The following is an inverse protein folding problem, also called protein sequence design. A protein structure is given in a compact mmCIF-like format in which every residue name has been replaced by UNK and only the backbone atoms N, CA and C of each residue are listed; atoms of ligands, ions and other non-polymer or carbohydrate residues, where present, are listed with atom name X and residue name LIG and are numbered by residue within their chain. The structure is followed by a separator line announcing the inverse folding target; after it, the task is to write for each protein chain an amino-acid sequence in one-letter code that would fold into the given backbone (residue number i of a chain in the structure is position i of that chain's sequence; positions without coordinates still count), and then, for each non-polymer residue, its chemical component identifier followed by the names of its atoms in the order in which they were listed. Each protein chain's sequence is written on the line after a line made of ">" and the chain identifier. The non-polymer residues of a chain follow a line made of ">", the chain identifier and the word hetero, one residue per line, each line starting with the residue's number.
data_IF_569166345171
#
_entry.id   IF_569166345171
#
_cell.length_a   1.000
_cell.length_b   1.000
_cell.length_c   1.000
_cell.angle_alpha   90.00
_cell.angle_beta   90.00
_cell.angle_gamma   90.00
#
_symmetry.space_group_name_H-M   'P 1'
#
loop_
_entity.id
_entity.type
_entity.pdbx_description
1 polymer ?
#
# COMPACT_ATOMS: atom_id res chain seq x y z
N UNK A 1 -23.65 16.18 -17.53
CA UNK A 1 -22.69 15.58 -16.64
C UNK A 1 -21.78 16.48 -15.41
N UNK A 2 -21.49 16.30 -14.80
CA UNK A 2 -20.54 17.46 -14.20
C UNK A 2 -19.09 17.31 -14.39
N UNK A 3 -18.83 18.15 -15.44
CA UNK A 3 -17.13 17.89 -16.04
C UNK A 3 -16.51 18.47 -13.98
N UNK A 4 -15.55 17.60 -14.10
CA UNK A 4 -14.37 17.92 -12.76
C UNK A 4 -12.90 18.19 -13.27
N UNK A 5 -12.39 18.95 -12.70
CA UNK A 5 -10.90 18.88 -12.95
C UNK A 5 -10.21 16.95 -12.84
N UNK A 6 -9.39 17.58 -14.43
CA UNK A 6 -8.96 16.37 -14.31
C UNK A 6 -7.76 15.55 -13.58
N UNK A 7 -8.23 14.18 -13.42
CA UNK A 7 -7.54 13.56 -12.54
C UNK A 7 -6.21 12.41 -13.14
N UNK A 8 -5.18 12.55 -13.16
CA UNK A 8 -4.15 11.44 -13.91
C UNK A 8 -3.52 10.29 -12.87
N UNK A 9 -4.82 9.75 -12.44
CA UNK A 9 -4.19 8.41 -11.66
C UNK A 9 -2.90 7.81 -11.30
N UNK A 10 -2.41 7.71 -12.84
CA UNK A 10 -1.35 7.17 -12.78
C UNK A 10 -0.26 7.75 -12.70
N UNK A 11 -0.20 9.21 -12.93
CA UNK A 11 0.87 10.47 -12.59
C UNK A 11 0.75 10.17 -11.21
N UNK A 12 -0.32 10.55 -10.43
CA UNK A 12 -0.59 10.54 -9.13
C UNK A 12 0.18 9.38 -8.25
N UNK A 13 0.07 7.98 -8.60
CA UNK A 13 0.63 7.15 -7.84
C UNK A 13 1.92 6.77 -8.69
N UNK A 14 2.66 7.34 -9.68
CA UNK A 14 3.90 7.32 -9.92
C UNK A 14 4.63 8.39 -9.06
N UNK A 15 4.35 9.62 -8.87
CA UNK A 15 4.59 10.68 -8.37
C UNK A 15 5.02 10.49 -7.20
N UNK A 16 3.90 9.15 -5.82
CA UNK A 16 4.18 8.95 -5.06
C UNK A 16 5.00 7.79 -4.58
N UNK A 17 5.19 6.73 -5.65
CA UNK A 17 6.44 5.86 -5.98
C UNK A 17 7.81 6.46 -5.62
N UNK A 18 8.06 7.38 -6.51
CA UNK A 18 8.81 8.14 -6.82
C UNK A 18 9.18 8.87 -5.46
N UNK A 19 8.82 9.77 -4.68
CA UNK A 19 9.22 10.34 -3.68
C UNK A 19 9.33 8.86 -2.55
N UNK A 20 9.41 7.52 -2.66
CA UNK A 20 10.02 6.32 -1.95
C UNK A 20 11.17 6.08 -2.37
N UNK A 21 11.18 6.49 -4.14
CA UNK A 21 12.22 6.06 -4.23
C UNK A 21 13.73 7.00 -4.10
N UNK A 22 13.58 8.19 -4.39
CA UNK A 22 14.07 9.55 -4.03
C UNK A 22 14.77 9.31 -2.30
N UNK A 23 14.04 8.54 -1.13
CA UNK A 23 13.99 8.17 0.08
C UNK A 23 14.81 7.04 0.12
N UNK A 24 14.79 6.38 -0.49
CA UNK A 24 15.84 4.49 -0.72
C UNK A 24 16.69 5.18 -1.47
N UNK A 25 17.25 5.82 -2.85
CA UNK A 25 18.58 6.30 -3.52
C UNK A 25 19.41 7.01 -2.12
N UNK A 26 18.84 7.95 -1.53
CA UNK A 26 19.83 8.86 -0.46
C UNK A 26 20.30 7.68 0.93
N UNK A 27 19.48 6.92 1.28
CA UNK A 27 20.01 5.81 2.23
C UNK A 27 20.31 4.71 2.12
N UNK A 28 19.93 4.09 0.82
CA UNK A 28 19.91 2.58 1.22
C UNK A 28 21.53 1.80 1.39
N UNK A 29 22.55 2.74 0.56
CA UNK A 29 23.79 2.26 0.86
C UNK A 29 24.64 2.88 2.19
N UNK A 30 23.99 2.91 2.67
CA UNK A 30 23.98 3.14 4.54
C UNK A 30 23.26 2.05 5.45
N UNK A 31 23.01 1.32 4.66
CA UNK A 31 22.42 0.19 5.77
C UNK A 31 22.53 -0.86 5.28
N UNK A 32 22.39 -0.88 3.79
CA UNK A 32 22.76 -2.61 2.61
C UNK A 32 24.12 -2.25 2.38
N UNK A 33 24.61 -3.65 1.87
CA UNK A 33 25.32 -4.20 0.51
C UNK A 33 24.34 -4.27 -0.63
N UNK A 34 24.53 -3.15 -1.37
CA UNK A 34 23.63 -3.02 -2.16
C UNK A 34 23.86 -3.79 -3.41
N UNK A 35 23.15 -4.90 -4.12
CA UNK A 35 23.48 -5.50 -5.25
C UNK A 35 23.44 -4.29 -6.65
N UNK A 36 24.38 -5.50 -7.11
CA UNK A 36 25.05 -4.19 -8.18
C UNK A 36 24.40 -4.16 -9.33
N UNK A 37 23.31 -4.73 -10.18
CA UNK A 37 22.06 -4.87 -10.78
C UNK A 37 21.18 -3.03 -10.21
N UNK A 38 21.16 -3.05 -8.75
CA UNK A 38 20.41 -2.49 -7.87
C UNK A 38 21.00 -0.97 -8.09
N UNK A 39 22.31 -1.04 -7.70
CA UNK A 39 23.34 0.39 -7.71
C UNK A 39 23.45 0.86 -9.45
N UNK A 40 23.22 0.23 -10.12
CA UNK A 40 23.72 0.99 -11.28
C UNK A 40 22.40 0.72 -12.02
N UNK A 41 21.39 0.52 -11.54
CA UNK A 41 19.86 1.11 -11.52
C UNK A 41 20.03 2.26 -11.21
N UNK A 42 20.15 2.78 -9.68
CA UNK A 42 20.11 3.68 -8.78
C UNK A 42 21.04 4.71 -9.90
N UNK A 43 22.25 4.60 -9.95
CA UNK A 43 23.00 5.69 -10.73
C UNK A 43 22.59 5.76 -12.30
N UNK A 44 22.22 5.30 -12.64
CA UNK A 44 21.51 5.63 -14.25
C UNK A 44 20.36 6.26 -14.26
N UNK A 45 19.33 5.57 -13.11
CA UNK A 45 17.72 6.66 -12.81
C UNK A 45 17.75 7.77 -12.09
N UNK A 46 17.83 8.96 -12.56
CA UNK A 46 17.66 10.03 -10.96
C UNK A 46 16.20 10.17 -10.36
N UNK A 47 15.06 9.60 -11.39
CA UNK A 47 13.85 9.57 -10.75
C UNK A 47 12.80 8.42 -11.33
N UNK A 48 11.62 8.40 -11.04
CA UNK A 48 10.55 7.33 -11.70
C UNK A 48 9.57 8.06 -12.00
N UNK A 49 9.92 8.41 -13.50
CA UNK A 49 8.75 9.35 -14.12
C UNK A 49 7.68 8.66 -14.78
N UNK A 50 7.50 7.21 -14.84
CA UNK A 50 6.83 6.84 -15.79
C UNK A 50 6.32 5.19 -15.23
N UNK A 51 5.00 4.49 -15.21
CA UNK A 51 4.88 3.33 -14.79
C UNK A 51 6.09 2.36 -15.29
N UNK A 52 6.68 2.43 -16.77
CA UNK A 52 8.01 1.41 -16.81
C UNK A 52 8.91 1.14 -16.33
N UNK A 53 9.17 2.78 -15.46
CA UNK A 53 10.71 2.80 -14.55
C UNK A 53 10.01 2.19 -13.31
N UNK A 54 8.70 2.19 -13.19
CA UNK A 54 8.23 1.24 -11.73
C UNK A 54 8.30 0.02 -11.49
N UNK A 55 8.20 -0.55 -13.13
CA UNK A 55 8.22 -2.01 -13.11
C UNK A 55 9.49 -2.21 -13.30
N UNK A 56 10.11 -1.78 -13.94
CA UNK A 56 12.14 -2.34 -14.27
C UNK A 56 12.50 -1.98 -12.56
N UNK A 57 12.07 -1.10 -11.61
CA UNK A 57 12.63 -1.21 -10.72
C UNK A 57 12.33 -2.35 -9.94
N UNK A 58 11.04 -2.47 -10.28
CA UNK A 58 10.28 -3.95 -9.17
C UNK A 58 11.23 -5.20 -9.90
N UNK A 59 11.34 -5.36 -11.29
CA UNK A 59 12.15 -6.82 -11.78
C UNK A 59 13.38 -6.36 -11.33
N UNK A 60 14.44 -5.37 -11.19
CA UNK A 60 15.50 -5.71 -10.84
C UNK A 60 15.73 -5.84 -9.32
N UNK A 61 15.13 -5.45 -9.03
CA UNK A 61 14.91 -6.04 -7.21
C UNK A 61 13.96 -7.16 -6.34
N UNK A 62 13.59 -7.31 -7.47
CA UNK A 62 12.93 -8.91 -7.24
C UNK A 62 13.84 -10.16 -7.96
N UNK A 63 15.00 -9.96 -8.62
CA UNK A 63 15.98 -10.46 -9.32
C UNK A 63 17.15 -10.44 -8.12
N UNK A 64 16.96 -9.69 -7.04
CA UNK A 64 18.40 -9.64 -6.59
C UNK A 64 17.78 -9.92 -4.82
N UNK A 65 16.59 -10.03 -4.41
CA UNK A 65 15.77 -9.66 -3.42
C UNK A 65 16.33 -10.88 -2.31
N UNK A 66 17.29 -12.07 -2.56
CA UNK A 66 17.98 -12.68 -1.90
C UNK A 66 19.47 -12.31 -1.29
N UNK A 67 20.13 -11.32 -2.28
CA UNK A 67 21.39 -10.90 -2.31
C UNK A 67 21.76 -9.82 -1.62
N UNK A 68 20.97 -9.36 -1.17
CA UNK A 68 20.73 -8.32 -0.29
C UNK A 68 21.32 -8.62 1.48
N UNK A 69 22.62 -7.55 1.74
CA UNK A 69 23.02 -8.14 3.35
C UNK A 69 22.95 -6.45 4.24
N UNK A 70 22.50 -6.71 4.79
CA UNK A 70 22.26 -5.63 5.61
C UNK A 70 23.96 -5.16 6.39
N UNK A 71 24.57 -3.87 6.59
CA UNK A 71 26.21 -3.87 6.95
C UNK A 71 26.20 -4.05 8.35
N UNK A 72 25.30 -3.79 9.44
CA UNK A 72 25.10 -4.55 10.99
C UNK A 72 24.70 -5.74 11.36
N UNK A 73 24.76 -6.74 9.91
CA UNK A 73 24.29 -7.86 10.39
C UNK A 73 23.01 -8.07 10.87
N UNK A 74 22.49 -7.36 11.25
CA UNK A 74 21.06 -7.36 11.73
C UNK A 74 19.69 -7.88 10.53
N UNK A 75 19.32 -8.74 10.66
CA UNK A 75 18.71 -9.29 9.31
C UNK A 75 17.50 -8.75 9.46
N UNK A 76 16.87 -8.22 10.95
CA UNK A 76 15.36 -7.29 11.01
C UNK A 76 15.61 -6.00 10.08
N UNK A 77 16.62 -5.71 9.40
CA UNK A 77 16.64 -4.70 8.72
C UNK A 77 15.95 -5.32 7.02
N UNK A 78 15.79 -6.30 6.63
CA UNK A 78 15.22 -7.28 5.67
C UNK A 78 13.91 -6.75 5.14
N UNK A 79 13.06 -6.18 6.74
CA UNK A 79 11.44 -5.74 6.19
C UNK A 79 11.73 -4.92 5.45
N UNK A 80 12.87 -3.65 5.76
CA UNK A 80 12.41 -2.58 5.04
C UNK A 80 12.23 -2.89 3.41
N UNK A 81 13.25 -3.61 2.65
CA UNK A 81 13.15 -4.66 1.30
C UNK A 81 11.64 -5.10 1.28
N UNK A 82 10.98 -5.48 2.00
CA UNK A 82 9.58 -6.25 2.11
C UNK A 82 8.59 -5.00 1.78
N UNK A 83 8.72 -4.50 2.38
CA UNK A 83 7.74 -2.70 2.41
C UNK A 83 8.45 -2.23 0.73
N UNK A 84 9.50 -2.00 0.53
CA UNK A 84 9.88 -1.58 -0.65
C UNK A 84 9.01 -2.79 -1.50
N UNK A 85 9.21 -3.83 -1.70
CA UNK A 85 8.43 -4.60 -2.65
C UNK A 85 6.85 -4.48 -2.42
N UNK A 86 6.16 -4.37 -1.42
CA UNK A 86 4.83 -4.09 -1.31
C UNK A 86 4.44 -2.80 -1.89
N UNK A 87 5.69 -1.74 -1.89
CA UNK A 87 4.84 -0.43 -2.05
C UNK A 87 5.32 -0.80 -3.97
N UNK A 88 5.79 -1.03 -4.25
CA UNK A 88 6.09 -1.37 -5.69
C UNK A 88 4.97 -2.37 -6.49
N UNK A 89 4.59 -3.48 -5.94
CA UNK A 89 3.78 -4.33 -6.19
C UNK A 89 2.32 -3.48 -6.26
N UNK A 90 2.32 -2.93 -5.18
CA UNK A 90 0.84 -2.38 -5.00
C UNK A 90 0.80 -1.24 -5.44
N UNK A 91 1.60 -0.28 -6.34
CA UNK A 91 1.71 0.73 -7.13
C UNK A 91 0.86 0.13 -8.38
N UNK A 92 1.57 -1.02 -9.40
CA UNK A 92 1.22 -1.58 -10.34
C UNK A 92 -0.10 -2.04 -10.32
N UNK A 93 -0.60 -2.97 -9.60
CA UNK A 93 -1.84 -3.71 -9.32
C UNK A 93 -2.93 -2.86 -8.99
N UNK A 94 -2.96 -1.26 -8.41
CA UNK A 94 -4.03 -0.31 -8.70
C UNK A 94 -4.37 0.75 -9.81
N UNK A 95 -2.81 0.76 -10.77
CA UNK A 95 -3.22 0.74 -11.95
C UNK A 95 -3.53 -0.08 -13.04
N UNK A 96 -3.38 -1.18 -13.05
CA UNK A 96 -3.92 -1.67 -13.76
C UNK A 96 -5.54 -2.34 -13.27
N UNK A 97 -5.94 -2.28 -12.00
CA UNK A 97 -7.30 -2.67 -11.44
C UNK A 97 -7.87 -1.47 -12.02
N UNK A 98 -7.38 0.09 -12.04
CA UNK A 98 -8.11 1.01 -12.47
C UNK A 98 -8.44 1.17 -13.99
N UNK A 99 -7.09 0.74 -14.59
CA UNK A 99 -7.06 0.50 -15.97
C UNK A 99 -8.37 -0.52 -16.56
N UNK A 100 -8.59 -1.61 -16.18
CA UNK A 100 -9.20 -2.84 -16.21
C UNK A 100 -10.44 -2.03 -16.04
N UNK A 101 -11.40 -1.45 -14.75
CA UNK A 101 -12.31 -1.09 -14.67
C UNK A 101 -12.67 0.04 -15.48
N UNK A 102 -11.93 1.08 -15.78
CA UNK A 102 -12.29 1.92 -16.40
C UNK A 102 -12.51 1.42 -18.15
N UNK A 103 -12.14 0.61 -18.73
CA UNK A 103 -12.24 -0.16 -19.93
C UNK A 103 -13.60 -0.79 -19.96
N UNK A 104 -13.55 -1.33 -18.81
CA UNK A 104 -14.81 -2.28 -19.09
C UNK A 104 -16.19 -1.38 -19.18
N UNK A 105 -16.27 -0.32 -18.88
CA UNK A 105 -17.36 1.18 -18.64
C UNK A 105 -17.01 2.21 -19.69
N UNK A 106 -16.25 1.94 -20.99
CA UNK A 106 -15.86 2.41 -21.89
C UNK A 106 -15.56 4.17 -21.21
N UNK A 107 -14.64 4.12 -20.50
CA UNK A 107 -14.33 5.34 -20.14
C UNK A 107 -12.54 5.95 -20.04
N UNK A 108 -11.95 6.96 -20.96
CA UNK A 108 -11.02 6.83 -21.40
C UNK A 108 -9.34 6.79 -20.07
N UNK A 109 -8.91 5.84 -20.25
CA UNK A 109 -7.82 5.48 -19.59
C UNK A 109 -6.69 7.11 -19.11
N UNK A 110 -5.96 6.67 -18.30
CA UNK A 110 -4.62 7.79 -17.71
C UNK A 110 -5.51 8.96 -17.58
N UNK A 111 -6.14 9.89 -17.51
CA UNK A 111 -7.39 11.04 -16.92
C UNK A 111 -8.79 10.79 -17.36
N UNK A 112 -9.25 10.94 -15.43
CA UNK A 112 -10.28 11.02 -15.09
C UNK A 112 -10.73 12.39 -15.27
N UNK A 113 -12.15 12.81 -16.19
CA UNK A 113 -12.31 14.14 -16.66
C UNK A 113 -13.89 14.52 -16.27
N UNK A 114 -14.74 12.87 -15.75
CA UNK A 114 -16.17 13.16 -15.60
C UNK A 114 -16.00 11.75 -14.21
N UNK A 115 -17.86 12.44 -13.62
CA UNK A 115 -17.47 11.48 -12.26
C UNK A 115 -17.98 10.23 -12.09
N UNK A 116 -18.00 9.83 -13.40
CA UNK A 116 -18.34 8.41 -13.77
C UNK A 116 -16.85 7.16 -13.08
N UNK A 117 -15.61 8.11 -13.78
CA UNK A 117 -14.28 7.77 -13.09
C UNK A 117 -13.90 7.90 -11.73
N UNK A 118 -14.75 8.41 -11.08
CA UNK A 118 -14.34 8.34 -9.64
C UNK A 118 -15.05 7.87 -9.57
N UNK A 119 -16.41 7.55 -9.97
CA UNK A 119 -17.11 6.24 -9.13
C UNK A 119 -16.81 4.66 -9.37
N UNK A 120 -15.85 4.80 -10.26
CA UNK A 120 -14.90 3.62 -10.77
C UNK A 120 -13.91 3.64 -9.91
N UNK A 121 -13.13 4.79 -9.26
CA UNK A 121 -12.12 4.36 -7.89
C UNK A 121 -12.65 3.55 -6.93
N UNK A 122 -13.56 4.54 -6.68
CA UNK A 122 -14.31 4.07 -5.47
C UNK A 122 -14.89 2.85 -5.22
N UNK A 123 -15.86 2.49 -6.27
CA UNK A 123 -16.18 0.88 -6.61
C UNK A 123 -14.76 -0.13 -6.44
N UNK A 124 -13.73 0.46 -7.37
CA UNK A 124 -12.62 -0.12 -6.93
C UNK A 124 -11.65 -0.45 -5.59
N UNK A 125 -12.07 0.56 -5.11
CA UNK A 125 -11.33 0.05 -3.51
C UNK A 125 -12.31 -0.21 -3.08
N UNK A 126 -13.46 -0.28 -2.47
CA UNK A 126 -14.60 -1.60 -2.53
C UNK A 126 -14.21 -2.50 -2.80
N UNK A 127 -14.34 -2.77 -3.88
CA UNK A 127 -13.79 -4.42 -4.02
C UNK A 127 -12.43 -4.61 -3.51
N UNK A 128 -11.43 -4.37 -3.83
CA UNK A 128 -10.09 -4.68 -3.50
C UNK A 128 -10.22 -4.66 -1.91
N UNK A 129 -10.91 -3.78 -0.97
CA UNK A 129 -10.93 -4.20 -0.04
C UNK A 129 -11.68 -5.35 1.03
N UNK A 130 -13.16 -5.39 0.40
CA UNK A 130 -13.52 -6.42 0.64
C UNK A 130 -12.89 -7.82 0.64
N UNK A 131 -12.06 -7.69 -1.03
CA UNK A 131 -11.74 -8.85 -1.32
C UNK A 131 -10.42 -9.00 -0.27
N UNK A 132 -9.51 -8.73 -0.13
CA UNK A 132 -8.59 -8.34 0.97
C UNK A 132 -8.83 -8.52 2.15
N UNK A 133 -10.24 -7.80 2.75
CA UNK A 133 -10.71 -8.52 3.68
C UNK A 133 -10.84 -10.04 4.35
N UNK A 134 -11.73 -10.68 3.32
CA UNK A 134 -12.02 -11.86 3.32
C UNK A 134 -10.49 -12.85 3.27
N UNK A 135 -9.47 -12.42 2.49
CA UNK A 135 -7.85 -13.20 2.61
C UNK A 135 -7.16 -12.68 3.90
N UNK A 136 -7.43 -11.67 4.40
CA UNK A 136 -6.96 -11.76 5.74
C UNK A 136 -7.80 -12.38 7.10
N UNK A 137 -9.04 -12.22 6.65
CA UNK A 137 -9.70 -13.39 7.77
C UNK A 137 -9.57 -14.72 7.75
N UNK A 138 -9.54 -15.16 6.44
CA UNK A 138 -8.98 -16.56 6.34
C UNK A 138 -7.59 -17.13 6.62
N UNK A 139 -6.60 -15.96 6.14
CA UNK A 139 -5.37 -15.98 6.34
C UNK A 139 -5.19 -16.02 8.16
N UNK A 140 -5.37 -15.10 8.78
CA UNK A 140 -5.66 -15.63 10.67
C UNK A 140 -6.41 -16.42 10.88
N UNK A 141 -7.25 -17.21 10.70
CA UNK A 141 -7.90 -18.74 11.00
C UNK A 141 -6.61 -19.80 10.67
N UNK A 142 -6.76 -19.68 9.60
CA UNK A 142 -5.99 -20.58 9.07
C UNK A 142 -4.42 -20.62 9.84
N UNK A 143 -3.67 -19.75 10.41
CA UNK A 143 -2.36 -19.48 11.02
C UNK A 143 -2.85 -19.60 12.37
N UNK A 144 -4.15 -20.15 13.03
CA UNK A 144 -4.50 -19.85 14.31
C UNK A 144 -4.08 -19.15 15.42
N UNK A 145 -4.27 -17.80 15.14
CA UNK A 145 -3.68 -16.93 15.38
C UNK A 145 -5.29 -16.31 16.74
N UNK A 146 -6.46 -16.94 16.28
CA UNK A 146 -7.09 -16.90 17.41
C UNK A 146 -6.79 -17.62 19.10
N UNK A 147 -5.39 -18.09 18.71
CA UNK A 147 -5.12 -19.29 19.97
C UNK A 147 -3.88 -18.41 20.51
N UNK A 148 -3.59 -17.46 19.56
CA UNK A 148 -2.22 -16.34 20.17
C UNK A 148 -2.75 -15.61 21.75
N UNK A 149 -1.67 -15.74 22.80
CA UNK A 149 -2.48 -15.41 23.77
C UNK A 149 -1.67 -13.68 23.56
N UNK A 150 -0.93 -13.75 23.20
CA UNK A 150 -0.15 -11.82 23.01
C UNK A 150 -1.93 -10.84 22.08
N UNK A 151 -2.16 -11.83 21.37
CA UNK A 151 -3.19 -10.74 20.65
C UNK A 151 -3.33 -9.54 20.19
N UNK A 152 -1.83 -9.80 19.58
CA UNK A 152 -1.37 -8.65 19.01
C UNK A 152 -2.28 -7.97 17.57
N UNK A 153 -2.96 -9.18 16.99
CA UNK A 153 -3.71 -8.88 15.44
C UNK A 153 -5.00 -8.65 15.96
N UNK A 154 -5.43 -9.49 16.90
CA UNK A 154 -6.81 -9.53 17.75
C UNK A 154 -7.79 -8.55 17.04
N UNK A 155 -7.36 -6.67 17.55
CA UNK A 155 -7.98 -6.04 17.51
C UNK A 155 -8.45 -5.70 15.54
N UNK A 156 -7.26 -6.07 15.13
CA UNK A 156 -7.68 -5.42 13.69
C UNK A 156 -8.54 -6.91 12.53
N UNK A 157 -8.13 -7.86 13.32
CA UNK A 157 -9.08 -9.12 12.69
C UNK A 157 -10.70 -8.67 12.98
N UNK A 158 -10.48 -8.36 14.65
CA UNK A 158 -12.20 -7.66 14.68
C UNK A 158 -12.77 -6.67 14.38
N UNK A 159 -12.24 -5.31 13.57
CA UNK A 159 -12.60 -4.39 12.37
C UNK A 159 -12.78 -5.29 11.40
N UNK A 160 -11.80 -6.15 10.56
CA UNK A 160 -12.10 -6.65 9.55
C UNK A 160 -13.38 -7.56 9.26
N UNK A 161 -13.75 -8.29 10.39
CA UNK A 161 -14.97 -9.17 10.55
C UNK A 161 -16.29 -8.22 10.99
N UNK A 162 -16.09 -7.11 11.32
CA UNK A 162 -16.93 -5.78 11.09
C UNK A 162 -17.22 -5.18 10.02
N UNK A 163 -16.38 -4.86 8.91
CA UNK A 163 -16.10 -4.60 7.46
C UNK A 163 -16.67 -5.86 6.78
N UNK A 164 -16.42 -6.83 6.85
CA UNK A 164 -16.85 -8.14 6.41
C UNK A 164 -18.47 -8.39 5.79
N UNK A 165 -19.18 -7.49 7.61
CA UNK A 165 -20.14 -7.79 7.38
C UNK A 165 -21.60 -6.68 7.13
N UNK A 166 -20.73 -5.65 6.71
CA UNK A 166 -21.33 -4.45 5.42
C UNK A 166 -21.89 -4.85 4.52
N UNK A 167 -23.17 -4.51 4.12
CA UNK A 167 -23.80 -4.06 2.92
C UNK A 167 -22.98 -3.57 2.16
N UNK A 168 -23.42 -3.59 0.48
CA UNK A 168 -22.05 -2.96 0.09
C UNK A 168 -22.49 -1.20 -0.09
N UNK A 169 -23.25 -0.66 -0.11
CA UNK A 169 -23.96 0.06 0.98
C UNK A 169 -23.05 0.68 1.79
N UNK A 170 -23.26 0.15 2.59
CA UNK A 170 -23.11 0.67 3.91
C UNK A 170 -21.11 0.68 3.89
N UNK A 171 -20.71 -0.41 2.97
CA UNK A 171 -18.91 -0.20 2.27
C UNK A 171 -18.78 0.56 1.72
N UNK A 172 -19.50 1.22 0.87
CA UNK A 172 -19.25 2.38 -0.46
C UNK A 172 -19.29 3.64 0.72
N UNK A 173 -20.32 3.79 1.81
CA UNK A 173 -20.41 4.99 2.55
C UNK A 173 -19.55 5.03 3.36
N UNK A 174 -18.85 3.87 3.94
CA UNK A 174 -17.78 4.21 4.98
C UNK A 174 -16.24 3.98 4.43
N UNK A 175 -16.08 3.84 2.90
CA UNK A 175 -15.01 3.41 2.63
C UNK A 175 -14.07 3.84 3.28
N UNK A 176 -13.73 5.58 3.10
CA UNK A 176 -12.63 6.26 3.64
C UNK A 176 -12.24 5.68 5.41
N UNK A 177 -13.47 5.92 5.83
CA UNK A 177 -13.76 5.19 7.67
C UNK A 177 -12.80 3.68 7.43
N UNK A 178 -13.43 3.33 6.95
CA UNK A 178 -12.94 1.62 6.88
C UNK A 178 -10.95 1.84 6.59
N UNK A 179 -10.71 2.38 5.39
CA UNK A 179 -9.18 2.37 5.09
C UNK A 179 -8.80 3.43 6.45
N UNK A 180 -8.96 4.08 6.55
CA UNK A 180 -8.36 4.62 7.91
C UNK A 180 -8.43 4.25 9.10
N UNK A 181 -9.20 3.19 9.35
CA UNK A 181 -8.94 2.58 10.18
C UNK A 181 -8.32 1.39 10.18
N UNK A 182 -8.08 0.72 9.18
CA UNK A 182 -7.26 -0.09 8.56
C UNK A 182 -5.67 0.34 8.85
N UNK A 183 -5.46 1.72 8.52
CA UNK A 183 -4.25 1.52 8.43
C UNK A 183 -3.59 2.50 9.79
N UNK A 184 -5.00 2.96 10.44
CA UNK A 184 -4.42 2.86 12.16
C UNK A 184 -4.28 1.60 12.49
N UNK A 185 -5.11 1.03 12.81
CA UNK A 185 -4.81 -0.42 13.52
C UNK A 185 -3.55 -1.34 12.73
N UNK A 186 -3.31 -1.39 11.63
CA UNK A 186 -2.19 -2.04 10.82
C UNK A 186 -0.90 -0.97 11.51
N UNK A 187 -0.76 0.03 11.90
CA UNK A 187 0.46 1.45 12.58
C UNK A 187 0.56 0.62 14.35
N UNK A 188 -0.60 0.49 14.25
CA UNK A 188 -0.82 0.31 16.18
C UNK A 188 -0.23 -1.74 16.32
N UNK A 189 -0.72 -2.25 15.13
CA UNK A 189 0.02 -3.33 15.41
C UNK A 189 0.96 -3.92 15.29
N UNK A 190 1.55 -3.30 14.03
CA UNK A 190 3.01 -3.08 13.43
C UNK A 190 4.20 -2.64 14.79
N UNK A 191 3.58 -1.55 15.88
CA UNK A 191 4.36 -1.07 16.95
C UNK A 191 4.10 -2.16 18.23
N UNK A 192 3.48 -3.03 18.30
CA UNK A 192 2.85 -4.15 19.26
C UNK A 192 3.76 -4.95 19.06
N UNK A 193 3.90 -5.35 17.69
CA UNK A 193 4.97 -6.77 16.88
C UNK A 193 6.05 -6.22 17.66
N UNK A 194 6.72 -5.07 17.05
CA UNK A 194 7.57 -4.72 17.55
C UNK A 194 8.46 -4.89 18.99
N UNK A 195 7.66 -5.50 20.01
CA UNK A 195 7.47 -5.34 21.05
C UNK A 195 7.29 -6.56 21.65
N UNK A 196 7.62 -7.57 20.92
CA UNK A 196 7.04 -8.86 21.24
C UNK A 196 8.35 -9.83 21.47
N UNK A 197 8.49 -10.56 22.34
CA UNK A 197 9.78 -11.77 22.25
C UNK A 197 9.46 -12.46 21.93
N UNK A 198 10.29 -13.17 21.00
CA UNK A 198 10.00 -14.33 20.33
C UNK A 198 9.32 -15.45 21.38
N UNK A 199 8.42 -16.57 20.58
CA UNK A 199 7.71 -17.31 21.54
C UNK A 199 7.11 -18.40 19.90
N UNK A 200 6.28 -19.51 20.12
CA UNK A 200 5.94 -20.17 19.26
C UNK A 200 5.08 -19.91 18.45
N UNK A 201 4.13 -18.77 18.76
CA UNK A 201 3.71 -18.07 17.09
C UNK A 201 4.52 -17.00 16.12
N UNK A 202 5.92 -16.61 16.65
CA UNK A 202 6.99 -15.72 15.91
C UNK A 202 6.69 -15.77 14.20
N UNK A 203 6.54 -17.17 13.94
CA UNK A 203 6.44 -17.19 12.48
C UNK A 203 4.93 -16.87 11.80
N UNK A 204 4.28 -17.29 12.44
CA UNK A 204 2.70 -17.10 12.02
C UNK A 204 2.44 -15.92 12.38
N UNK A 205 2.85 -14.86 13.08
CA UNK A 205 3.00 -13.70 13.76
C UNK A 205 3.66 -12.73 12.31
N UNK A 206 4.49 -13.12 12.09
CA UNK A 206 5.67 -12.38 11.20
C UNK A 206 4.92 -12.70 9.40
N UNK A 207 4.30 -13.86 9.12
CA UNK A 207 3.13 -14.26 7.91
C UNK A 207 2.20 -13.69 7.71
N UNK A 208 1.36 -13.19 8.91
CA UNK A 208 0.27 -12.55 8.81
C UNK A 208 0.73 -10.99 8.59
N UNK A 209 1.52 -10.60 9.44
CA UNK A 209 2.02 -8.94 8.84
C UNK A 209 2.48 -8.84 7.68
N UNK A 210 2.99 -9.80 7.09
CA UNK A 210 3.86 -9.87 5.86
C UNK A 210 2.14 -9.48 4.92
N UNK A 211 1.17 -10.04 4.87
CA UNK A 211 -0.07 -9.66 4.13
C UNK A 211 -1.19 -8.51 4.54
N UNK A 212 -1.01 -8.56 6.21
CA UNK A 212 -1.38 -6.68 6.26
C UNK A 212 -0.55 -5.65 6.03
N UNK A 213 0.81 -5.71 5.77
CA UNK A 213 1.85 -4.73 5.10
C UNK A 213 1.35 -4.65 3.63
N UNK A 214 1.49 -5.81 2.86
CA UNK A 214 1.16 -5.42 1.51
C UNK A 214 -0.22 -4.63 1.32
N UNK A 215 -1.79 -5.37 2.05
CA UNK A 215 -2.84 -4.67 2.17
C UNK A 215 -2.56 -3.21 2.57
N UNK A 216 -1.78 -2.71 3.36
CA UNK A 216 -1.87 -1.71 3.95
C UNK A 216 -1.51 -0.36 2.58
N UNK A 217 -0.21 -1.56 2.23
CA UNK A 217 -0.10 -0.20 0.73
C UNK A 217 -1.09 -0.31 -0.14
N UNK A 218 -1.67 -1.05 -0.88
CA UNK A 218 -2.88 -1.11 -1.27
C UNK A 218 -3.84 0.25 -0.71
N UNK A 219 -3.70 0.16 0.23
CA UNK A 219 -5.27 0.89 1.16
C UNK A 219 -4.49 2.54 1.15
N UNK A 220 -3.16 2.38 0.91
CA UNK A 220 -2.92 3.56 1.04
C UNK A 220 -2.89 4.49 -0.44
N UNK A 221 -2.61 3.75 -1.15
CA UNK A 221 -3.16 4.26 -2.72
C UNK A 221 -4.23 4.47 -3.46
N UNK A 222 -4.97 3.32 -2.74
CA UNK A 222 -6.67 3.72 -2.93
C UNK A 222 -7.13 4.89 -2.45
N UNK A 223 -6.71 5.25 -0.94
CA UNK A 223 -6.90 6.60 -0.45
C UNK A 223 -6.45 7.98 -0.83
N UNK A 224 -5.06 7.74 -1.49
CA UNK A 224 -4.49 9.12 -2.15
C UNK A 224 -5.48 9.51 -3.34
N UNK A 225 -6.28 8.42 -4.20
CA UNK A 225 -6.78 8.41 -5.51
C UNK A 225 -8.45 8.71 -4.89
N UNK A 226 -8.76 8.50 -3.94
CA UNK A 226 -10.47 8.90 -3.46
C UNK A 226 -10.07 10.03 -3.09
N UNK A 227 -8.54 11.00 -2.13
CA UNK A 227 -8.80 11.92 -2.15
C UNK A 227 -8.21 13.20 -3.02
N UNK A 228 -7.89 12.64 -3.80
CA UNK A 228 -7.49 13.88 -4.88
C UNK A 228 -9.07 14.49 -5.24
N UNK A 229 -10.01 13.92 -5.30
CA UNK A 229 -11.23 14.61 -6.16
C UNK A 229 -11.13 15.73 -4.75
N UNK A 230 -11.70 15.37 -3.78
CA UNK A 230 -11.85 16.48 -2.71
C UNK A 230 -11.12 17.54 -2.35
N UNK A 231 -9.85 17.30 -2.48
CA UNK A 231 -8.84 18.22 -2.54
C UNK A 231 -8.55 18.90 -3.78
N UNK A 232 -8.54 18.45 -5.39
CA UNK A 232 -8.96 19.28 -6.51
C UNK A 232 -9.94 20.17 -6.44
N UNK A 233 -11.03 19.87 -6.05
CA UNK A 233 -12.53 20.19 -6.07
C UNK A 233 -12.73 21.59 -4.45
N UNK A 234 -11.92 21.73 -3.75
CA UNK A 234 -11.61 22.75 -2.66
C UNK A 234 -12.76 21.86 -1.70
N UNK A 235 -13.36 20.51 -1.55
CA UNK A 235 -13.71 20.22 -0.61
C UNK A 235 -13.06 19.88 0.79
N UNK A 236 -11.70 19.79 0.44
CA UNK A 236 -10.23 19.61 1.37
C UNK A 236 -9.40 20.60 0.82
N UNK A 237 -8.48 20.86 2.34
CA UNK A 237 -6.96 22.16 2.12
C UNK A 237 -6.01 20.62 2.06
N UNK A 238 -4.94 21.37 1.32
CA UNK A 238 -3.66 20.63 1.64
C UNK A 238 -3.76 20.02 2.48
N UNK A 239 -3.67 20.97 3.96
CA UNK A 239 -2.74 20.41 5.23
C UNK A 239 -3.82 19.22 5.58
N UNK A 240 -5.32 19.24 5.41
CA UNK A 240 -5.95 18.22 5.67
C UNK A 240 -5.25 16.78 4.67
N UNK A 241 -5.50 16.79 3.85
CA UNK A 241 -4.89 15.94 2.92
C UNK A 241 -3.32 15.26 3.15
N UNK A 242 -3.01 16.14 3.72
CA UNK A 242 -1.40 15.81 3.99
C UNK A 242 -1.48 14.99 5.86
N UNK A 243 -2.28 15.58 6.57
CA UNK A 243 -2.89 14.81 8.07
C UNK A 243 -3.40 13.57 8.07
N UNK A 244 -4.18 13.61 6.71
CA UNK A 244 -4.69 12.42 6.34
C UNK A 244 -3.80 11.28 5.80
N UNK A 245 -3.27 11.60 4.86
CA UNK A 245 -2.34 10.55 4.47
C UNK A 245 -0.98 10.18 5.33
N UNK A 246 -0.47 8.79 4.59
CA UNK A 246 -0.03 8.14 5.54
C UNK A 246 1.50 8.34 4.93
N UNK A 247 2.65 8.53 5.92
CA UNK A 247 4.08 8.43 5.58
C UNK A 247 3.97 7.27 5.51
N UNK A 248 5.44 6.99 4.16
CA UNK A 248 5.39 5.90 3.12
C UNK A 248 6.92 5.47 3.24
N UNK A 249 7.39 6.52 3.13
CA UNK A 249 8.50 6.85 3.11
C UNK A 249 9.80 5.17 3.80
N UNK A 250 10.84 5.02 3.40
CA UNK A 250 11.51 3.68 4.36
C UNK A 250 12.14 4.27 5.03
N UNK A 251 13.10 5.57 4.97
CA UNK A 251 13.95 5.62 5.94
C UNK A 251 13.82 7.20 6.77
N UNK A 252 13.83 7.49 7.95
CA UNK A 252 13.59 8.53 8.97
C UNK A 252 14.40 8.99 9.51
#
# INVERSE_FOLDING_TARGET
>A
MKAIRPINYEKIIIKRVNTVYENLKVNVSKEFKVPSNIENFLAENNQLLTREDVEKLGQEFDKTFGDWVPLDENSDRIIILNHLMSILQNSIIILISIDVNLEKENIEKEIINDSRGIDIIVATAVQAFGVKTNELLEKYKDLKLDQDTNEIFKPLNNFLKTVSQQDAQAAFAKLMENILEFNQNYNNTYNRLSKIAEDSFSNQRIEIFMEYMNTYYLMVYLLELILIYPLQEGMMNQQAFDNIMPNITLYH
#
